data_IF_990264883944
#
_entry.id   IF_990264883944
#
_cell.length_a   1.000
_cell.length_b   1.000
_cell.length_c   1.000
_cell.angle_alpha   90.00
_cell.angle_beta   90.00
_cell.angle_gamma   90.00
#
_symmetry.space_group_name_H-M   'P 1'
#
loop_
_entity.id
_entity.type
_entity.pdbx_description
1 polymer ?
#
# COMPACT_ATOMS: atom_id res chain seq x y z
N UNK A 1 -0.06 -9.64 -8.69
CA UNK A 1 0.27 -8.50 -7.78
C UNK A 1 -0.07 -7.18 -8.55
N UNK A 2 -0.58 -5.67 -7.89
CA UNK A 2 -0.82 -5.07 -8.24
C UNK A 2 -0.18 -3.85 -8.61
N UNK A 3 0.72 -3.42 -7.71
CA UNK A 3 1.81 -2.31 -7.36
C UNK A 3 3.18 -3.24 -6.53
N UNK A 4 4.56 -2.55 -6.86
CA UNK A 4 5.98 -2.94 -6.65
C UNK A 4 6.67 -1.76 -6.36
N UNK A 5 7.17 -1.85 -5.37
CA UNK A 5 8.34 -0.49 -4.77
C UNK A 5 9.64 -1.80 -4.74
N UNK A 6 10.84 -1.00 -4.79
CA UNK A 6 11.78 -1.43 -4.38
C UNK A 6 12.69 -0.59 -3.05
N UNK A 7 13.41 -1.75 -2.57
CA UNK A 7 13.81 -1.29 -1.10
C UNK A 7 15.18 -0.93 -1.78
N UNK A 8 15.92 0.43 -2.06
CA UNK A 8 17.01 0.53 -2.66
C UNK A 8 18.48 0.17 -1.89
N UNK A 9 18.21 0.10 -0.66
CA UNK A 9 19.16 -0.60 0.35
C UNK A 9 19.52 -1.93 0.15
N UNK A 10 18.40 -2.70 0.13
CA UNK A 10 18.81 -4.23 0.12
C UNK A 10 18.32 -4.75 -1.21
N UNK A 11 17.53 -4.72 -2.49
CA UNK A 11 16.88 -4.80 -3.50
C UNK A 11 15.84 -5.50 -3.52
N UNK A 12 15.17 -6.10 -2.20
CA UNK A 12 13.90 -6.62 -1.99
C UNK A 12 12.93 -5.58 -2.62
N UNK A 13 12.02 -6.27 -2.96
CA UNK A 13 10.62 -6.00 -3.65
C UNK A 13 9.60 -5.90 -2.99
N UNK A 14 8.83 -5.30 -2.66
CA UNK A 14 7.47 -5.08 -2.02
C UNK A 14 6.56 -5.05 -2.98
N UNK A 15 5.48 -5.50 -2.40
CA UNK A 15 4.07 -6.05 -3.83
C UNK A 15 2.96 -6.20 -2.73
N UNK A 16 2.01 -5.34 -3.49
CA UNK A 16 0.61 -5.33 -3.46
C UNK A 16 -0.32 -6.24 -4.29
N UNK A 17 -1.67 -7.13 -4.04
CA UNK A 17 -2.51 -7.70 -4.25
C UNK A 17 -3.80 -7.02 -4.51
N UNK A 18 -4.29 -6.74 -5.44
CA UNK A 18 -6.04 -6.77 -5.82
C UNK A 18 -6.91 -7.90 -5.32
N UNK A 19 -6.95 -8.20 -4.09
CA UNK A 19 -8.30 -9.15 -4.37
C UNK A 19 -8.38 -8.64 -2.69
N UNK A 20 -9.87 -9.76 -2.55
CA UNK A 20 -10.55 -9.55 -1.05
C UNK A 20 -9.62 -10.85 -0.05
N UNK A 21 -8.45 -9.96 1.17
CA UNK A 21 -8.36 -11.05 1.62
C UNK A 21 -6.65 -11.60 1.03
N UNK A 22 -6.05 -10.49 0.27
CA UNK A 22 -5.19 -10.21 -0.25
C UNK A 22 -3.69 -10.11 0.91
N UNK A 23 -2.72 -10.55 0.57
CA UNK A 23 -1.45 -10.44 1.28
C UNK A 23 -0.57 -9.12 1.32
N UNK A 24 0.11 -8.37 1.70
CA UNK A 24 1.41 -7.92 1.70
C UNK A 24 2.83 -8.81 1.32
N UNK A 25 3.49 -8.82 0.53
CA UNK A 25 4.42 -9.47 -0.18
C UNK A 25 5.41 -9.04 -0.14
N UNK A 26 6.65 -9.76 0.03
CA UNK A 26 8.23 -8.84 -0.45
C UNK A 26 8.97 -10.07 -0.88
N UNK A 27 9.61 -9.93 -1.69
CA UNK A 27 10.84 -10.86 -2.88
C UNK A 27 11.98 -10.47 -2.27
N UNK A 28 12.55 -11.28 -2.00
CA UNK A 28 14.31 -11.15 -1.40
C UNK A 28 14.74 -11.84 -2.78
N UNK A 29 15.69 -11.01 -3.51
CA UNK A 29 16.41 -11.70 -5.04
C UNK A 29 17.91 -12.68 -4.57
N UNK A 30 18.20 -13.32 -4.61
CA UNK A 30 19.48 -14.04 -4.50
C UNK A 30 20.53 -13.19 -4.91
N UNK A 31 20.56 -12.44 -5.80
CA UNK A 31 21.58 -11.62 -6.30
C UNK A 31 20.83 -9.93 -6.25
N UNK A 32 21.44 -9.15 -5.73
CA UNK A 32 20.28 -7.90 -5.38
C UNK A 32 20.47 -7.39 -7.35
N UNK A 33 19.39 -6.81 -8.19
CA UNK A 33 19.28 -6.13 -8.95
C UNK A 33 19.28 -6.87 -10.07
N UNK A 34 19.21 -8.19 -9.64
CA UNK A 34 19.12 -9.45 -10.99
C UNK A 34 18.20 -10.27 -10.57
N UNK A 35 16.58 -9.93 -10.69
CA UNK A 35 15.28 -10.68 -10.04
C UNK A 35 15.66 -12.22 -10.88
N UNK A 36 15.64 -12.22 -11.61
CA UNK A 36 15.91 -13.16 -12.79
C UNK A 36 16.36 -14.83 -12.05
N UNK A 37 17.82 -14.10 -11.99
CA UNK A 37 18.44 -15.48 -10.74
C UNK A 37 17.67 -15.94 -9.68
N UNK A 38 15.97 -15.41 -9.42
CA UNK A 38 15.49 -16.60 -8.49
C UNK A 38 15.16 -14.85 -7.18
N UNK A 39 14.55 -15.75 -6.33
CA UNK A 39 14.92 -15.56 -5.05
C UNK A 39 13.93 -15.92 -4.37
N UNK A 40 13.23 -15.50 -2.80
CA UNK A 40 12.38 -16.32 -2.05
C UNK A 40 11.53 -15.10 -1.57
N UNK A 41 10.07 -15.76 -2.00
CA UNK A 41 9.23 -14.87 -1.86
C UNK A 41 8.56 -14.88 -0.34
N UNK A 42 7.82 -14.19 0.06
CA UNK A 42 7.50 -13.84 1.89
C UNK A 42 6.50 -12.95 1.82
N UNK A 43 5.46 -13.21 2.58
CA UNK A 43 3.90 -12.92 3.34
C UNK A 43 4.28 -12.06 4.34
N UNK A 44 3.98 -11.29 4.88
CA UNK A 44 3.75 -10.34 6.19
C UNK A 44 2.63 -10.67 6.97
N UNK A 45 3.17 -11.16 8.39
CA UNK A 45 2.21 -11.38 9.58
C UNK A 45 2.58 -10.45 10.78
N UNK A 46 1.71 -10.41 11.43
CA UNK A 46 1.88 -9.50 12.71
C UNK A 46 2.59 -10.66 13.78
N UNK A 47 3.32 -10.41 14.26
CA UNK A 47 3.44 -10.88 15.66
C UNK A 47 3.03 -11.55 16.50
N UNK A 48 2.77 -10.69 17.27
CA UNK A 48 1.50 -11.04 18.47
C UNK A 48 -0.01 -11.50 18.19
N UNK A 49 -0.10 -11.51 16.84
CA UNK A 49 -1.47 -11.27 16.38
C UNK A 49 -1.41 -12.24 14.98
N UNK A 50 -1.13 -13.57 14.80
CA UNK A 50 -0.98 -14.26 13.28
C UNK A 50 -2.55 -14.38 12.65
N UNK A 51 -2.36 -14.80 11.69
CA UNK A 51 -3.87 -14.39 11.04
C UNK A 51 -5.08 -13.43 11.18
N UNK A 52 -4.00 -11.96 11.39
CA UNK A 52 -4.74 -10.93 11.33
C UNK A 52 -5.30 -10.62 10.26
N UNK A 53 -6.75 -10.45 10.12
CA UNK A 53 -7.33 -9.05 9.16
C UNK A 53 -7.23 -7.92 9.47
N UNK A 54 -6.58 -7.42 8.91
CA UNK A 54 -6.14 -5.93 8.80
C UNK A 54 -7.69 -4.89 8.46
N UNK A 55 -8.38 -5.86 7.68
CA UNK A 55 -9.21 -5.03 6.78
C UNK A 55 -10.24 -4.34 7.75
N UNK A 56 -10.58 -4.73 9.09
CA UNK A 56 -11.16 -3.83 10.09
C UNK A 56 -12.89 -4.30 9.62
N UNK A 57 -13.49 -5.10 9.20
CA UNK A 57 -14.69 -5.36 8.56
C UNK A 57 -14.98 -5.68 9.55
N UNK A 58 -16.62 -5.25 9.73
CA UNK A 58 -17.41 -4.98 11.11
C UNK A 58 -17.26 -7.03 11.88
N UNK A 59 -16.94 -7.43 13.15
CA UNK A 59 -16.76 -8.35 13.97
C UNK A 59 -15.64 -8.91 14.17
N UNK A 60 -14.23 -8.70 13.40
CA UNK A 60 -13.38 -8.80 14.14
C UNK A 60 -12.55 -8.17 14.78
N UNK A 61 -11.29 -8.29 15.83
CA UNK A 61 -10.47 -7.02 16.39
C UNK A 61 -10.02 -6.86 15.03
N UNK A 62 -10.14 -5.43 15.64
CA UNK A 62 -9.44 -4.11 14.99
C UNK A 62 -8.53 -3.41 14.81
N UNK A 63 -7.71 -3.38 13.76
CA UNK A 63 -6.31 -2.87 13.80
C UNK A 63 -6.36 -1.85 13.77
N UNK A 64 -5.96 -1.01 14.82
CA UNK A 64 -5.97 0.52 15.33
C UNK A 64 -5.21 1.06 14.34
N UNK A 65 -6.29 2.60 14.40
CA UNK A 65 -5.53 3.31 13.88
C UNK A 65 -4.34 3.84 14.22
N UNK A 66 -3.02 4.28 13.73
CA UNK A 66 -1.76 5.29 14.26
C UNK A 66 -1.03 4.58 15.53
N UNK A 67 -1.54 3.06 15.43
CA UNK A 67 -0.38 2.19 16.56
C UNK A 67 0.30 1.21 15.43
N UNK A 68 1.60 1.16 15.70
CA UNK A 68 2.73 0.40 14.84
C UNK A 68 2.74 -0.90 16.03
N UNK A 69 2.79 -2.00 15.02
CA UNK A 69 2.66 -3.13 15.36
C UNK A 69 3.90 -4.36 14.71
N UNK A 70 4.20 -4.93 15.27
CA UNK A 70 5.01 -5.30 14.96
C UNK A 70 5.48 -6.64 14.17
N UNK A 71 5.97 -6.64 13.01
CA UNK A 71 6.28 -7.55 11.64
C UNK A 71 6.82 -8.72 11.89
N UNK A 72 6.43 -9.79 10.92
CA UNK A 72 7.42 -11.03 10.51
C UNK A 72 7.12 -11.28 8.89
N UNK A 73 8.05 -12.00 8.75
CA UNK A 73 7.92 -12.40 7.21
C UNK A 73 7.66 -14.28 6.85
N UNK A 74 7.00 -14.72 6.14
CA UNK A 74 6.43 -16.19 5.94
C UNK A 74 6.76 -16.23 4.84
N UNK A 75 7.70 -17.62 4.57
CA UNK A 75 8.03 -17.76 3.14
C UNK A 75 6.91 -18.50 2.84
N UNK A 76 6.54 -18.52 1.26
CA UNK A 76 5.87 -19.03 0.31
C UNK A 76 6.43 -20.08 -0.03
N UNK A 77 5.63 -21.26 -0.43
CA UNK A 77 6.30 -22.40 -1.25
C UNK A 77 4.79 -22.50 -2.55
N UNK A 78 5.62 -22.93 -3.69
CA UNK A 78 4.41 -22.95 -4.65
C UNK A 78 4.43 -21.53 -5.12
N UNK A 79 4.92 -20.79 -5.68
CA UNK A 79 4.82 -19.46 -5.78
C UNK A 79 4.20 -18.96 -7.01
N UNK A 80 3.76 -20.17 -7.96
CA UNK A 80 3.12 -19.85 -9.42
C UNK A 80 2.33 -21.38 -9.40
N UNK A 81 1.27 -20.84 -8.20
CA UNK A 81 0.69 -22.45 -8.35
C UNK A 81 -0.52 -22.12 -9.70
N UNK A 82 -1.20 -23.23 -10.13
CA UNK A 82 -2.08 -24.08 -11.12
C UNK A 82 -3.13 -22.91 -11.12
N UNK A 83 -3.71 -22.63 -9.69
CA UNK A 83 -4.75 -22.21 -9.25
C UNK A 83 -4.58 -20.93 -8.74
N UNK A 84 -5.21 -19.62 -7.98
CA UNK A 84 -5.62 -18.33 -7.56
C UNK A 84 -5.16 -18.98 -5.54
N UNK A 85 -3.92 -20.04 -5.28
CA UNK A 85 -4.62 -20.57 -4.38
C UNK A 85 -3.14 -19.65 -3.38
N UNK A 86 -2.34 -19.07 -3.50
CA UNK A 86 -0.86 -18.35 -2.96
C UNK A 86 -1.62 -17.69 -1.79
N UNK A 87 -2.25 -16.83 -1.94
CA UNK A 87 -2.21 -15.84 -0.56
C UNK A 87 -3.62 -16.85 0.11
N UNK A 88 -4.27 -17.06 -0.01
CA UNK A 88 -4.83 -18.58 0.86
C UNK A 88 -4.22 -19.47 1.70
N UNK A 89 -3.45 -20.24 1.22
CA UNK A 89 -2.04 -20.40 1.76
C UNK A 89 -1.26 -19.81 2.98
N UNK A 90 -0.53 -18.81 2.35
CA UNK A 90 -0.05 -17.86 3.34
C UNK A 90 -1.13 -17.32 4.46
N UNK A 91 -1.91 -16.80 4.24
CA UNK A 91 -3.29 -16.65 5.48
C UNK A 91 -3.45 -17.95 5.96
N UNK A 92 -3.66 -19.14 5.42
CA UNK A 92 -3.25 -20.40 6.45
C UNK A 92 -2.13 -20.30 7.77
N UNK A 93 -1.29 -20.17 6.37
CA UNK A 93 0.57 -19.96 7.54
C UNK A 93 0.46 -18.92 8.45
N UNK A 94 -0.35 -18.07 8.53
CA UNK A 94 -0.37 -16.95 9.69
C UNK A 94 -0.12 -15.61 8.77
N UNK A 95 0.05 -15.20 7.65
CA UNK A 95 0.09 -14.08 7.43
C UNK A 95 -1.12 -13.19 7.75
N UNK A 96 -0.99 -11.97 7.22
CA UNK A 96 -2.39 -10.73 7.76
C UNK A 96 -2.39 -10.57 6.20
N UNK A 97 -3.94 -10.50 6.41
CA UNK A 97 -4.92 -10.13 5.32
C UNK A 97 -5.32 -8.78 5.18
N UNK A 98 -5.05 -7.93 3.96
CA UNK A 98 -5.84 -6.85 3.60
C UNK A 98 -6.83 -6.68 2.73
N UNK A 99 -7.25 -5.77 2.20
CA UNK A 99 -8.88 -5.28 1.52
C UNK A 99 -8.66 -4.92 0.29
N UNK A 100 -8.17 -5.77 -0.51
CA UNK A 100 -8.11 -4.80 -1.99
C UNK A 100 -6.22 -3.98 -1.72
N UNK A 101 -4.88 -4.83 -1.86
CA UNK A 101 -3.99 -3.77 -1.71
C UNK A 101 -3.89 -3.08 -3.22
N UNK A 102 -3.70 -2.51 -3.40
CA UNK A 102 -3.85 -1.08 -4.55
C UNK A 102 -2.25 -0.63 -4.60
N UNK A 103 -1.71 0.79 -4.72
CA UNK A 103 -0.83 1.62 -4.88
C UNK A 103 0.06 1.56 -3.79
N UNK A 104 1.12 1.12 -3.81
CA UNK A 104 2.62 0.85 -3.03
C UNK A 104 3.26 1.79 -3.64
N UNK A 105 3.92 3.22 -2.83
CA UNK A 105 5.09 3.73 -3.40
C UNK A 105 6.08 3.75 -1.86
N UNK A 106 7.20 4.16 -2.62
CA UNK A 106 8.34 4.61 -1.07
C UNK A 106 7.98 6.46 -0.27
N UNK A 107 7.92 6.39 0.88
CA UNK A 107 7.51 6.86 1.83
C UNK A 107 8.81 7.40 2.80
N UNK A 108 9.87 8.03 2.12
CA UNK A 108 10.92 8.14 3.14
C UNK A 108 11.50 6.74 3.72
N UNK A 109 11.57 6.82 4.77
CA UNK A 109 12.20 5.73 5.08
C UNK A 109 11.52 4.35 5.31
N UNK A 110 9.81 4.34 5.01
CA UNK A 110 8.62 3.56 4.79
C UNK A 110 8.58 3.12 3.32
N UNK A 111 7.73 2.49 3.13
CA UNK A 111 6.57 2.43 2.15
C UNK A 111 5.29 2.29 2.67
N UNK A 112 4.38 3.60 1.99
CA UNK A 112 3.08 3.30 2.42
C UNK A 112 2.74 2.62 0.61
N UNK A 113 1.28 1.85 1.46
CA UNK A 113 0.31 1.42 0.33
C UNK A 113 -1.28 1.28 0.79
N UNK A 114 -2.22 1.53 -0.24
CA UNK A 114 -3.30 1.58 0.31
C UNK A 114 -4.52 0.23 0.03
N UNK A 115 -5.81 -0.09 0.81
CA UNK A 115 -6.37 -1.09 0.43
C UNK A 115 -7.43 -0.78 0.36
N UNK A 116 -8.39 -0.49 -1.16
CA UNK A 116 -9.64 -0.20 -1.64
C UNK A 116 -10.79 -0.50 -0.56
N UNK A 117 -11.20 -1.54 -0.63
CA UNK A 117 -11.82 -1.64 0.70
C UNK A 117 -11.85 -2.20 2.22
N UNK A 118 -11.09 -1.62 3.01
CA UNK A 118 -10.81 -1.47 3.99
C UNK A 118 -11.88 -0.88 4.65
N UNK A 119 -11.58 -0.81 6.05
CA UNK A 119 -12.37 0.51 7.48
C UNK A 119 -14.08 -0.71 7.64
N UNK A 120 -14.62 -0.10 8.39
CA UNK A 120 -15.88 -1.03 8.60
C UNK A 120 -16.82 -0.34 7.26
N UNK A 121 -16.75 0.45 6.94
CA UNK A 121 -17.28 1.46 5.88
C UNK A 121 -17.01 0.59 4.70
N UNK A 122 -16.09 0.28 4.47
CA UNK A 122 -15.35 -0.61 3.29
C UNK A 122 -14.81 0.75 2.25
N UNK A 123 -14.51 1.89 2.74
CA UNK A 123 -13.92 3.03 2.07
C UNK A 123 -12.67 3.52 1.59
N UNK A 124 -12.08 2.67 2.84
CA UNK A 124 -10.44 2.49 2.21
C UNK A 124 -9.83 2.87 3.48
N UNK A 125 -8.18 1.82 3.16
CA UNK A 125 -7.39 2.02 4.31
C UNK A 125 -6.14 2.36 3.80
N UNK A 126 -5.28 3.06 4.32
CA UNK A 126 -4.03 3.48 4.39
C UNK A 126 -2.97 3.03 5.14
N UNK A 127 -1.88 2.22 4.87
CA UNK A 127 -0.57 1.30 5.98
C UNK A 127 0.47 2.47 5.37
N UNK A 128 1.30 2.02 6.06
CA UNK A 128 2.30 2.41 6.05
C UNK A 128 3.52 1.28 6.85
N UNK A 129 4.03 0.33 5.89
CA UNK A 129 5.36 -0.40 6.02
C UNK A 129 6.72 0.48 7.04
N UNK A 130 7.50 -0.01 7.92
CA UNK A 130 8.71 0.11 8.15
C UNK A 130 9.49 -0.91 7.98
N UNK A 131 10.48 -0.82 7.14
CA UNK A 131 11.47 -2.00 7.23
C UNK A 131 12.09 -2.16 8.56
N UNK A 132 12.80 -3.29 8.57
CA UNK A 132 13.62 -3.84 9.83
C UNK A 132 15.01 -2.47 8.76
N UNK A 133 16.11 -2.89 10.25
CA UNK A 133 16.93 -2.14 9.83
C UNK A 133 18.22 -3.77 9.27
N UNK A 134 17.60 -4.90 9.56
CA UNK A 134 17.91 -6.11 9.32
C UNK A 134 17.11 -6.76 8.21
N UNK A 135 16.34 -5.79 7.35
CA UNK A 135 15.63 -6.11 6.56
C UNK A 135 15.96 -7.55 5.34
N UNK A 136 15.48 -8.36 5.61
CA UNK A 136 15.47 -9.95 4.70
C UNK A 136 16.94 -10.90 5.32
N UNK A 137 17.83 -10.48 6.61
CA UNK A 137 18.58 -10.77 7.01
C UNK A 137 18.21 -12.47 8.57
N UNK A 138 18.78 -12.54 8.98
CA UNK A 138 18.75 -13.37 9.94
C UNK A 138 18.38 -12.59 11.81
N UNK A 139 19.13 -11.41 11.38
CA UNK A 139 18.92 -10.69 12.66
C UNK A 139 17.47 -9.97 12.62
N UNK A 140 17.01 -9.58 11.56
CA UNK A 140 15.31 -9.35 11.85
C UNK A 140 14.30 -9.82 12.08
N UNK A 141 14.62 -10.91 12.99
CA UNK A 141 13.86 -11.32 14.27
C UNK A 141 13.69 -10.53 15.50
N UNK A 142 15.40 -10.39 15.87
CA UNK A 142 15.02 -9.59 16.57
C UNK A 142 15.15 -7.94 16.61
N UNK A 143 14.86 -7.48 15.38
CA UNK A 143 14.56 -5.95 15.42
C UNK A 143 13.73 -5.87 14.24
N UNK A 144 12.13 -6.64 14.37
CA UNK A 144 11.08 -6.42 13.07
C UNK A 144 10.26 -4.95 13.24
N UNK A 145 10.61 -5.24 11.34
CA UNK A 145 10.22 -4.04 10.92
C UNK A 145 8.33 -3.85 11.43
N UNK A 146 7.94 -2.57 11.04
CA UNK A 146 6.64 -2.01 11.91
C UNK A 146 5.46 -1.93 10.45
N UNK A 147 4.38 -2.37 10.72
CA UNK A 147 3.63 -1.59 10.08
C UNK A 147 1.87 -1.06 10.88
N UNK A 148 1.96 0.21 10.35
CA UNK A 148 0.91 1.00 10.99
C UNK A 148 0.12 1.15 9.96
N UNK A 149 -1.63 1.32 10.11
CA UNK A 149 -2.62 1.77 9.79
C UNK A 149 -2.59 3.38 9.92
N UNK A 150 -2.31 4.11 9.13
CA UNK A 150 -2.21 5.91 9.40
C UNK A 150 -3.79 6.19 8.88
N UNK A 151 -4.61 5.64 7.87
CA UNK A 151 -5.31 6.66 7.61
C UNK A 151 -6.62 5.23 7.41
N UNK A 152 -7.82 5.21 7.83
CA UNK A 152 -8.71 4.74 7.80
C UNK A 152 -10.14 5.41 7.27
N UNK A 153 -10.77 5.47 6.56
CA UNK A 153 -11.95 6.11 5.69
C UNK A 153 -13.47 5.70 6.25
N UNK A 154 -13.89 6.95 6.60
CA UNK A 154 -15.30 6.41 6.93
C UNK A 154 -16.64 7.04 6.24
N UNK A 155 -17.57 7.41 6.61
CA UNK A 155 -18.60 8.38 6.13
C UNK A 155 -18.32 9.61 6.27
N UNK A 156 -17.32 10.51 6.69
CA UNK A 156 -17.19 11.55 7.07
C UNK A 156 -15.80 12.20 6.56
N UNK A 157 -14.69 10.44 5.93
CA UNK A 157 -13.65 11.31 5.64
C UNK A 157 -13.61 11.49 4.13
N UNK A 158 -12.67 12.50 4.03
CA UNK A 158 -12.49 12.61 2.44
C UNK A 158 -12.28 11.55 1.34
N UNK A 159 -11.04 10.93 1.88
CA UNK A 159 -10.96 9.69 1.18
C UNK A 159 -11.89 8.82 0.92
N UNK A 160 -12.28 8.17 -0.43
CA UNK A 160 -12.75 7.12 -0.40
C UNK A 160 -12.04 6.08 -1.26
N UNK A 161 -12.20 5.01 -0.89
CA UNK A 161 -11.84 3.89 -2.04
C UNK A 161 -10.26 4.41 -2.44
N UNK A 162 -9.29 4.50 -1.82
CA UNK A 162 -7.91 4.83 -1.90
C UNK A 162 -7.63 3.47 -2.74
N UNK A 163 -7.01 4.54 -4.50
CA UNK A 163 -6.13 3.38 -5.09
C UNK A 163 -4.39 3.33 -5.27
N UNK A 164 -4.38 4.14 -6.11
CA UNK A 164 -2.93 4.63 -6.49
C UNK A 164 -2.22 5.88 -5.33
N UNK A 165 -1.16 5.76 -5.55
CA UNK A 165 -0.67 6.16 -4.40
C UNK A 165 0.82 6.69 -4.94
N UNK A 166 1.39 8.79 -4.22
CA UNK A 166 2.55 8.86 -4.25
C UNK A 166 2.75 9.55 -2.94
N UNK A 167 4.09 10.06 -2.72
CA UNK A 167 5.00 10.43 -1.31
C UNK A 167 5.08 11.59 -2.42
N UNK A 168 4.65 12.89 -2.18
CA UNK A 168 4.99 14.48 -2.29
C UNK A 168 6.15 15.01 -2.02
N UNK A 169 6.58 15.94 -2.37
CA UNK A 169 7.81 16.75 -2.35
C UNK A 169 7.74 17.35 -0.92
N UNK A 170 6.54 17.47 -0.31
CA UNK A 170 6.46 18.33 0.81
C UNK A 170 6.45 16.89 2.30
N UNK A 171 6.09 15.69 1.88
CA UNK A 171 6.16 14.96 2.57
C UNK A 171 5.22 14.06 2.69
N UNK A 172 4.19 14.50 2.78
CA UNK A 172 2.17 14.15 2.51
C UNK A 172 2.35 13.23 1.23
N UNK A 173 1.46 11.92 1.64
CA UNK A 173 1.06 11.18 0.46
C UNK A 173 -0.20 11.46 -0.19
N UNK A 174 -0.16 11.86 -1.46
CA UNK A 174 -1.31 11.62 -2.35
C UNK A 174 -1.58 10.63 -3.12
N UNK A 175 -2.62 10.55 -2.86
CA UNK A 175 -4.14 9.16 -2.53
C UNK A 175 -4.74 9.68 -4.16
N UNK A 176 -5.28 8.94 -5.11
CA UNK A 176 -5.84 8.42 -5.83
C UNK A 176 -7.55 7.89 -5.61
N UNK A 177 -8.87 8.16 -6.23
CA UNK A 177 -9.85 7.30 -5.75
C UNK A 177 -10.31 6.16 -6.94
N UNK A 178 -10.80 5.32 -6.87
CA UNK A 178 -11.62 4.84 -7.30
C UNK A 178 -12.86 4.44 -6.44
N UNK A 179 -14.14 5.28 -6.69
CA UNK A 179 -15.32 5.18 -7.05
C UNK A 179 -16.25 5.27 -7.52
N UNK A 180 -17.16 5.06 -7.75
CA UNK A 180 -18.33 4.92 -8.45
C UNK A 180 -18.68 6.38 -9.34
N UNK A 181 -18.80 7.64 -8.76
CA UNK A 181 -19.56 8.74 -9.25
C UNK A 181 -18.82 9.89 -9.13
N UNK A 182 -17.88 9.76 -8.33
CA UNK A 182 -16.48 11.05 -8.16
C UNK A 182 -15.10 10.57 -7.65
N UNK A 183 -14.14 11.06 -8.25
CA UNK A 183 -13.00 10.50 -7.92
C UNK A 183 -11.56 12.11 -7.92
N UNK A 184 -11.57 11.72 -6.68
CA UNK A 184 -10.32 13.00 -6.66
C UNK A 184 -8.98 12.60 -6.04
N UNK A 185 -8.27 13.57 -5.64
CA UNK A 185 -6.67 13.34 -5.24
C UNK A 185 -6.75 13.91 -3.88
N UNK A 186 -6.70 13.26 -2.90
CA UNK A 186 -6.60 13.46 -1.25
C UNK A 186 -5.09 13.66 -0.44
N UNK A 187 -5.08 14.27 -0.04
CA UNK A 187 -4.03 14.44 0.52
C UNK A 187 -3.84 14.11 1.71
N UNK A 188 -3.02 13.40 2.01
CA UNK A 188 -2.99 12.91 3.65
C UNK A 188 -1.56 13.30 4.76
N UNK A 189 -1.51 13.85 5.51
CA UNK A 189 -0.38 13.94 6.14
C UNK A 189 -0.02 12.69 7.38
N UNK A 190 0.84 12.55 7.76
CA UNK A 190 1.70 11.80 8.62
C UNK A 190 1.32 11.96 9.63
N UNK A 191 0.17 12.59 10.06
CA UNK A 191 -0.50 12.64 11.75
C UNK A 191 -1.97 11.71 10.73
N UNK A 192 -2.00 11.40 9.59
CA UNK A 192 -3.70 11.00 9.28
C UNK A 192 -4.02 11.87 8.67
N UNK A 193 -4.25 13.25 9.01
CA UNK A 193 -4.88 14.36 8.48
C UNK A 193 -5.03 14.35 6.79
N UNK A 194 -6.39 14.34 6.49
CA UNK A 194 -6.97 14.73 5.29
C UNK A 194 -6.71 16.01 4.65
N UNK A 195 -6.98 16.17 3.11
CA UNK A 195 -7.01 17.46 2.84
C UNK A 195 -7.32 17.03 0.83
N UNK A 196 -8.34 17.82 0.34
CA UNK A 196 -8.31 17.94 -0.93
C UNK A 196 -7.58 18.43 -1.40
N UNK A 197 -7.08 17.58 -2.54
CA UNK A 197 -5.70 18.32 -3.86
C UNK A 197 -6.58 18.54 -5.28
N UNK A 198 -7.50 18.06 -5.18
CA UNK A 198 -7.84 18.16 -6.77
C UNK A 198 -9.18 17.18 -6.79
N UNK A 199 -10.19 17.40 -7.77
CA UNK A 199 -11.70 16.57 -7.92
C UNK A 199 -11.43 16.38 -9.80
N UNK A 200 -11.62 15.41 -10.04
CA UNK A 200 -11.83 14.83 -11.60
C UNK A 200 -13.40 15.38 -12.16
N UNK A 201 -13.61 16.50 -12.17
CA UNK A 201 -14.71 17.52 -12.79
C UNK A 201 -15.05 17.09 -14.30
N UNK A 202 -13.87 16.17 -15.08
CA UNK A 202 -14.46 15.70 -16.28
C UNK A 202 -15.08 14.82 -16.44
N UNK A 203 -15.04 13.74 -15.44
CA UNK A 203 -15.42 12.38 -15.88
C UNK A 203 -15.84 11.40 -14.28
N UNK A 204 -16.85 10.66 -14.22
CA UNK A 204 -17.09 9.77 -13.15
C UNK A 204 -16.13 8.87 -12.77
N UNK A 205 -14.56 9.00 -13.71
CA UNK A 205 -13.77 7.16 -13.73
C UNK A 205 -12.81 7.91 -12.92
N UNK A 206 -12.07 6.79 -12.18
CA UNK A 206 -10.97 6.56 -11.27
C UNK A 206 -10.03 7.40 -11.56
N UNK A 207 -8.96 7.83 -10.77
CA UNK A 207 -7.58 8.39 -11.18
C UNK A 207 -6.86 7.26 -10.90
N UNK A 208 -5.25 7.20 -11.91
CA UNK A 208 -4.67 6.35 -11.74
C UNK A 208 -2.99 6.93 -11.56
N UNK A 209 -2.15 6.11 -11.41
CA UNK A 209 -0.82 6.37 -12.07
C UNK A 209 -0.22 7.66 -11.05
N UNK A 210 -0.78 8.54 -10.37
CA UNK A 210 -0.40 9.71 -9.74
C UNK A 210 1.11 9.62 -9.69
N UNK A 211 1.87 10.53 -10.01
CA UNK A 211 3.32 10.81 -9.81
C UNK A 211 4.04 12.13 -9.86
N UNK A 212 4.86 12.27 -9.30
CA UNK A 212 5.64 14.12 -9.45
C UNK A 212 6.62 14.05 -10.54
N UNK A 213 7.09 15.16 -11.09
CA UNK A 213 7.94 15.12 -11.71
C UNK A 213 9.25 15.22 -10.87
N UNK A 214 10.47 14.44 -11.57
CA UNK A 214 11.68 14.51 -10.37
C UNK A 214 12.12 15.81 -9.53
N UNK A 215 11.46 17.11 -10.33
CA UNK A 215 11.58 18.71 -9.87
C UNK A 215 10.81 18.36 -8.38
N UNK A 216 9.55 18.11 -8.50
CA UNK A 216 8.41 18.36 -7.59
C UNK A 216 7.82 18.65 -8.28
N UNK A 217 7.68 20.01 -9.09
CA UNK A 217 6.99 20.52 -9.33
C UNK A 217 5.99 20.13 -10.00
N UNK A 218 5.81 19.38 -10.78
CA UNK A 218 4.41 18.78 -11.90
C UNK A 218 3.82 17.62 -11.16
N UNK A 219 2.89 17.06 -11.11
CA UNK A 219 2.18 16.23 -10.78
C UNK A 219 1.29 15.69 -11.30
N UNK A 220 1.94 14.67 -11.99
CA UNK A 220 0.77 13.81 -12.98
C UNK A 220 0.04 12.91 -12.46
N UNK A 221 -1.09 12.90 -13.54
CA UNK A 221 -2.17 11.72 -12.95
C UNK A 221 -2.93 11.38 -14.23
N UNK A 222 -3.42 10.26 -14.31
CA UNK A 222 -4.40 9.77 -15.31
C UNK A 222 -5.33 9.93 -14.73
N UNK A 223 -6.92 9.99 -15.81
CA UNK A 223 -8.07 9.77 -15.78
C UNK A 223 -8.28 8.44 -16.47
N UNK A 224 -8.38 7.21 -16.16
CA UNK A 224 -8.62 5.96 -17.20
C UNK A 224 -9.58 5.56 -18.24
N UNK A 225 -10.42 6.50 -18.13
CA UNK A 225 -11.49 6.59 -19.32
C UNK A 225 -11.69 8.44 -18.87
N UNK A 226 -11.24 8.38 -20.47
CA UNK A 226 -11.39 8.38 -21.42
C UNK A 226 -10.22 7.46 -21.94
N UNK A 227 -8.58 7.83 -20.79
CA UNK A 227 -7.63 7.80 -21.21
C UNK A 227 -6.80 8.98 -21.38
N UNK A 228 -6.66 9.44 -20.49
CA UNK A 228 -6.22 11.41 -20.31
C UNK A 228 -5.07 11.22 -19.03
N UNK A 229 -3.72 11.83 -19.91
CA UNK A 229 -2.63 12.11 -18.57
C UNK A 229 -3.18 13.51 -18.27
N UNK A 230 -3.17 13.69 -17.32
CA UNK A 230 -2.75 15.00 -16.72
C UNK A 230 -1.81 15.54 -16.06
N UNK A 231 -1.67 17.20 -16.39
CA UNK A 231 -0.66 17.78 -15.74
C UNK A 231 -0.56 18.69 -14.81
N UNK A 232 -0.58 18.62 -13.84
CA UNK A 232 -1.11 19.93 -12.76
C UNK A 232 0.08 20.51 -12.10
N UNK A 233 0.34 21.81 -12.31
CA UNK A 233 1.29 22.50 -11.59
C UNK A 233 0.79 23.66 -10.40
N UNK A 234 1.87 23.57 -9.44
CA UNK A 234 1.30 24.15 -8.10
C UNK A 234 1.17 25.65 -8.31
N UNK A 235 0.72 26.62 -7.28
CA UNK A 235 1.84 26.21 -6.02
C UNK A 235 1.58 25.54 -4.93
N UNK A 236 2.56 24.61 -4.87
CA UNK A 236 2.44 23.72 -3.70
C UNK A 236 3.20 23.73 -2.30
N UNK A 237 2.38 22.88 -1.19
CA UNK A 237 2.74 23.50 0.20
C UNK A 237 4.39 23.43 0.01
N UNK A 238 4.98 24.79 0.76
CA UNK A 238 6.10 25.02 1.25
C UNK A 238 6.85 24.00 2.60
#
# INVERSE_FOLDING_TARGET
>A
HEACAVHEQTGIVYMTEDRYHSLFYRYIPNVRGKLIEGGTLQALAIVDHPTTMTHNWSSVPQTPVGRSMKTRWIDLDDVDPDGNTLRLRGAKNGAATFARGEGLCPAGDQFAFTCTNGGPARLGQVFTYKPSPFEGTSAESENPGELTLIAQADEQSLLRNADNLTMAPWGDLVVCEDTANHCGLVGIRPDGTQYEIADNAYSDSELAGVCFSPDGNTLFVNIQYPGMTVAITGPWPT
#
